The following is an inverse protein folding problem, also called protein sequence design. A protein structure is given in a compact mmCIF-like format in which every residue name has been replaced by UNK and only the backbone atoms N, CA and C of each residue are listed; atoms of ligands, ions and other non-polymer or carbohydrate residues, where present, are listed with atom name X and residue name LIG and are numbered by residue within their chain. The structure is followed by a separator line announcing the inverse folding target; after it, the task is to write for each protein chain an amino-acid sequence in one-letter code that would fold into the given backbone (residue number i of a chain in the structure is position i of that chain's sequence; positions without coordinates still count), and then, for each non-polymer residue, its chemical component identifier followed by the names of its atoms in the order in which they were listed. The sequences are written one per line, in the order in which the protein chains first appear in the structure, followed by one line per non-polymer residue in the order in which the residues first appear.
data_IF_913502702820
#
_entry.id   IF_913502702820
#
_cell.length_a   1.000
_cell.length_b   1.000
_cell.length_c   1.000
_cell.angle_alpha   90.00
_cell.angle_beta   90.00
_cell.angle_gamma   90.00
#
_symmetry.space_group_name_H-M   'P 1'
#
loop_
_entity.id
_entity.type
_entity.pdbx_description
1 polymer ?
#
# COMPACT_ATOMS: atom_id res chain seq x y z
N UNK A 1 3.21 -6.58 12.47
CA UNK A 1 2.78 -8.09 13.19
C UNK A 1 3.23 -9.38 12.37
N UNK A 2 2.68 -9.72 11.17
CA UNK A 2 3.34 -10.69 11.11
C UNK A 2 5.17 -10.96 11.66
N UNK A 3 5.81 -10.46 10.80
CA UNK A 3 7.32 -10.16 11.34
C UNK A 3 7.57 -10.59 12.92
N UNK A 4 6.84 -9.41 13.61
CA UNK A 4 7.30 -10.20 14.70
C UNK A 4 6.68 -11.51 15.72
N UNK A 5 5.43 -12.00 15.17
CA UNK A 5 5.12 -13.06 15.66
C UNK A 5 5.85 -14.30 15.04
N UNK A 6 6.54 -14.14 13.60
CA UNK A 6 7.66 -14.80 13.50
C UNK A 6 9.11 -15.06 14.05
N UNK A 7 9.46 -13.90 14.46
CA UNK A 7 10.45 -13.75 15.44
C UNK A 7 9.91 -14.55 16.91
N UNK A 8 8.67 -14.08 17.24
CA UNK A 8 8.43 -14.65 18.37
C UNK A 8 8.72 -16.54 18.55
N UNK A 9 8.13 -16.97 17.02
CA UNK A 9 7.85 -18.50 16.91
C UNK A 9 9.25 -19.30 17.42
N UNK A 10 10.66 -18.12 16.94
CA UNK A 10 11.89 -18.66 16.83
C UNK A 10 12.46 -18.59 18.75
N UNK A 11 11.67 -18.19 19.57
CA UNK A 11 11.67 -17.85 21.44
C UNK A 11 10.67 -19.17 22.00
N UNK A 12 12.12 -19.96 22.53
CA UNK A 12 11.28 -21.16 23.29
C UNK A 12 10.44 -20.13 24.53
N UNK A 13 9.05 -20.95 24.45
CA UNK A 13 8.21 -21.16 25.46
C UNK A 13 8.36 -20.39 27.32
N UNK A 14 9.74 -20.75 27.67
CA UNK A 14 10.08 -21.12 28.94
C UNK A 14 11.78 -20.47 29.12
N UNK A 15 12.45 -19.57 28.49
CA UNK A 15 13.93 -18.89 28.10
C UNK A 15 13.55 -18.14 28.97
N UNK A 16 14.21 -17.50 30.19
CA UNK A 16 14.27 -16.12 30.18
C UNK A 16 15.34 -15.63 29.77
N UNK A 17 16.14 -16.13 29.32
CA UNK A 17 17.58 -15.54 28.48
C UNK A 17 17.77 -16.49 27.29
N UNK A 18 17.26 -16.49 25.55
CA UNK A 18 17.64 -16.55 25.07
C UNK A 18 18.25 -15.60 24.14
N UNK A 19 19.62 -16.39 23.27
CA UNK A 19 20.03 -15.26 22.23
C UNK A 19 19.72 -16.51 20.90
N UNK A 20 19.46 -15.27 19.99
CA UNK A 20 19.31 -15.32 18.67
C UNK A 20 20.70 -14.89 17.81
N UNK A 21 21.55 -15.36 17.04
CA UNK A 21 22.29 -14.80 15.67
C UNK A 21 23.35 -13.61 17.33
N UNK A 22 23.55 -14.27 18.27
CA UNK A 22 24.61 -13.46 19.53
C UNK A 22 23.67 -12.02 19.96
N UNK A 23 22.51 -12.17 20.10
CA UNK A 23 22.01 -11.15 20.68
C UNK A 23 20.77 -11.71 22.23
N UNK A 24 21.13 -11.03 22.70
CA UNK A 24 19.55 -11.24 23.89
C UNK A 24 18.42 -10.82 22.96
N UNK A 25 17.53 -12.01 22.90
CA UNK A 25 16.41 -12.28 22.42
C UNK A 25 15.00 -12.30 23.56
N UNK A 26 14.29 -11.67 23.63
CA UNK A 26 12.67 -11.46 24.22
C UNK A 26 12.02 -11.31 23.99
N UNK A 27 11.03 -12.91 24.15
CA UNK A 27 9.61 -12.90 23.19
C UNK A 27 8.36 -11.94 24.08
N UNK A 28 7.93 -11.20 22.94
CA UNK A 28 6.93 -9.67 22.87
C UNK A 28 5.66 -10.34 22.89
N UNK A 29 4.97 -10.03 24.06
CA UNK A 29 3.94 -10.78 23.94
C UNK A 29 2.73 -9.41 23.13
N UNK A 30 2.42 -9.84 22.16
CA UNK A 30 1.52 -8.98 21.15
C UNK A 30 0.16 -9.41 21.43
N UNK A 31 -0.38 -8.59 22.09
CA UNK A 31 -2.20 -8.67 22.42
C UNK A 31 -2.79 -7.87 21.64
N UNK A 32 -2.58 -6.79 21.26
CA UNK A 32 -3.69 -5.85 20.34
C UNK A 32 -2.91 -5.10 18.94
N UNK A 33 -3.25 -5.01 17.79
CA UNK A 33 -3.06 -4.30 16.50
C UNK A 33 -3.89 -2.99 16.25
N UNK A 34 -3.29 -2.17 16.60
CA UNK A 34 -4.38 -0.80 16.14
C UNK A 34 -3.97 -0.47 14.97
N UNK A 35 -5.01 -0.34 13.71
CA UNK A 35 -4.69 0.23 12.94
C UNK A 35 -4.83 1.92 12.33
N UNK A 36 -4.60 3.20 12.29
CA UNK A 36 -5.56 4.09 11.91
C UNK A 36 -5.22 4.68 10.52
N UNK A 37 -6.22 4.82 9.63
CA UNK A 37 -6.02 4.91 8.17
C UNK A 37 -4.97 3.91 7.36
N UNK A 38 -5.05 3.02 7.52
CA UNK A 38 -4.30 2.01 6.93
C UNK A 38 -4.27 1.99 5.44
N UNK A 39 -3.21 2.24 4.71
CA UNK A 39 -3.04 1.31 3.36
C UNK A 39 -2.41 0.08 3.45
N UNK A 40 -3.42 -1.30 3.57
CA UNK A 40 -2.74 -2.55 3.83
C UNK A 40 -2.33 -3.24 2.28
N UNK A 41 -3.14 -2.96 1.17
CA UNK A 41 -3.41 -3.84 0.47
C UNK A 41 -3.91 -2.80 -1.26
N UNK A 42 -3.61 -2.20 -1.62
CA UNK A 42 -3.76 -1.37 -2.69
C UNK A 42 -3.98 -2.09 -3.69
N UNK A 43 -3.81 -3.19 -4.39
CA UNK A 43 -4.54 -4.21 -4.76
C UNK A 43 -5.99 -4.56 -4.81
N UNK A 44 -6.25 -4.45 -3.44
CA UNK A 44 -7.85 -5.13 -3.00
C UNK A 44 -8.41 -3.65 -2.43
N UNK A 45 -7.45 -2.49 -1.96
CA UNK A 45 -8.40 -1.44 -1.72
C UNK A 45 -8.87 -0.31 -2.82
N UNK A 46 -7.90 0.04 -4.04
CA UNK A 46 -8.31 0.48 -5.04
C UNK A 46 -9.68 0.69 -5.54
N UNK A 47 -10.44 -0.69 -5.35
CA UNK A 47 -11.39 -1.01 -6.20
C UNK A 47 -12.96 -0.04 -5.36
N UNK A 48 -12.37 0.35 -3.93
CA UNK A 48 -12.84 0.79 -3.13
C UNK A 48 -13.34 2.32 -3.06
N UNK A 49 -12.34 3.14 -3.69
CA UNK A 49 -12.18 4.12 -3.69
C UNK A 49 -13.16 4.96 -4.52
N UNK A 50 -13.31 4.76 -5.53
CA UNK A 50 -15.14 4.63 -6.78
C UNK A 50 -16.01 4.59 -6.51
N UNK A 51 -16.19 3.31 -5.42
CA UNK A 51 -17.11 2.68 -4.95
C UNK A 51 -17.67 3.76 -3.94
N UNK A 52 -16.96 4.10 -3.08
CA UNK A 52 -16.88 4.89 -1.91
C UNK A 52 -17.71 6.18 -2.32
N UNK A 53 -16.79 6.88 -3.23
CA UNK A 53 -17.20 7.96 -4.05
C UNK A 53 -18.67 7.95 -4.66
N UNK A 54 -18.69 7.21 -5.47
CA UNK A 54 -20.63 7.18 -5.83
C UNK A 54 -21.29 6.63 -4.94
N UNK A 55 -21.50 5.50 -4.15
CA UNK A 55 -22.02 5.09 -3.08
C UNK A 55 -21.44 5.01 -1.83
N UNK A 56 -21.96 5.52 -0.94
CA UNK A 56 -21.39 5.64 0.66
C UNK A 56 -22.74 5.30 1.43
N UNK A 57 -22.67 4.89 2.47
CA UNK A 57 -23.38 5.16 3.78
C UNK A 57 -24.04 6.49 4.17
N UNK A 58 -23.40 7.47 3.77
CA UNK A 58 -24.07 9.17 3.53
C UNK A 58 -24.80 9.68 2.88
N UNK A 59 -25.23 8.74 1.99
CA UNK A 59 -26.23 8.97 1.07
C UNK A 59 -24.95 10.25 -0.08
N UNK A 60 -24.08 10.27 0.47
CA UNK A 60 -22.93 11.65 -0.45
C UNK A 60 -22.46 10.90 -2.09
N UNK A 61 -22.90 11.33 -2.86
CA UNK A 61 -22.94 11.00 -4.34
C UNK A 61 -21.40 12.34 -4.81
N UNK A 62 -20.22 11.83 -5.08
CA UNK A 62 -19.28 12.99 -5.05
C UNK A 62 -19.31 12.94 -6.73
N UNK A 63 -18.82 11.56 -7.30
CA UNK A 63 -18.44 11.42 -8.94
C UNK A 63 -19.51 11.20 -9.79
N UNK A 64 -19.62 11.47 -10.74
CA UNK A 64 -20.80 10.96 -11.99
C UNK A 64 -20.56 9.82 -11.74
N UNK A 65 -21.63 9.47 -12.66
CA UNK A 65 -21.77 7.51 -13.10
C UNK A 65 -20.48 7.46 -14.10
N UNK A 66 -20.32 8.00 -15.43
CA UNK A 66 -19.72 8.00 -16.25
C UNK A 66 -18.38 7.97 -15.48
N UNK A 67 -17.60 8.83 -14.68
CA UNK A 67 -15.85 8.59 -13.90
C UNK A 67 -15.97 7.54 -13.36
N UNK A 68 -17.42 7.08 -12.25
CA UNK A 68 -17.22 5.81 -11.69
C UNK A 68 -17.01 4.46 -12.67
N UNK A 69 -18.03 4.69 -13.65
CA UNK A 69 -17.47 3.30 -14.36
C UNK A 69 -16.17 3.41 -15.07
N UNK A 70 -15.61 4.91 -15.79
CA UNK A 70 -14.23 4.76 -16.01
C UNK A 70 -13.19 4.33 -15.07
N UNK A 71 -13.71 4.59 -14.05
CA UNK A 71 -12.43 4.20 -13.14
C UNK A 71 -12.69 2.64 -12.53
N UNK A 72 -13.57 2.28 -12.85
CA UNK A 72 -13.61 0.43 -12.60
C UNK A 72 -13.31 0.10 -13.68
N UNK A 73 -13.28 0.44 -15.14
CA UNK A 73 -12.94 0.15 -16.18
C UNK A 73 -11.43 0.26 -16.20
N UNK A 74 -10.63 1.21 -15.89
CA UNK A 74 -9.41 1.33 -15.73
C UNK A 74 -8.78 0.52 -15.04
N UNK A 75 -9.12 0.15 -13.26
CA UNK A 75 -8.92 -0.64 -12.52
C UNK A 75 -8.63 -1.95 -13.25
N UNK A 76 -9.27 -2.60 -13.50
CA UNK A 76 -9.67 -3.96 -14.39
C UNK A 76 -9.53 -4.49 -15.86
N UNK A 77 -8.95 -3.37 -16.40
CA UNK A 77 -8.84 -3.51 -17.86
C UNK A 77 -7.36 -4.43 -18.45
N UNK A 78 -7.08 -5.01 -19.33
CA UNK A 78 -5.50 -5.08 -19.54
C UNK A 78 -4.53 -3.86 -19.26
N UNK A 79 -3.40 -4.37 -18.92
CA UNK A 79 -2.61 -3.19 -18.31
C UNK A 79 -2.98 -1.91 -17.67
N UNK A 80 -4.20 -2.32 -16.96
CA UNK A 80 -4.95 -1.62 -16.18
C UNK A 80 -4.17 -1.80 -14.53
N UNK A 81 -4.90 -0.46 -13.65
CA UNK A 81 -4.22 -0.65 -12.19
C UNK A 81 -4.17 -1.98 -11.79
N UNK A 82 -4.64 -2.83 -11.41
CA UNK A 82 -4.39 -4.24 -10.86
C UNK A 82 -3.43 -4.74 -11.75
N UNK A 83 -3.11 -4.99 -13.23
CA UNK A 83 -1.98 -5.35 -13.96
C UNK A 83 -0.63 -4.95 -13.09
N UNK A 84 -0.62 -3.44 -13.51
CA UNK A 84 0.45 -2.38 -13.54
C UNK A 84 1.03 -2.97 -11.44
N UNK A 85 -0.25 -2.81 -10.26
CA UNK A 85 0.04 -3.78 -8.95
C UNK A 85 0.92 -4.96 -9.11
N UNK A 86 0.19 -5.91 -10.08
CA UNK A 86 0.64 -7.02 -9.48
C UNK A 86 2.05 -7.78 -10.72
N UNK A 87 2.46 -6.70 -11.64
CA UNK A 87 3.45 -6.51 -12.51
C UNK A 87 4.90 -6.08 -11.57
N UNK A 88 4.50 -5.26 -11.01
CA UNK A 88 5.46 -4.43 -9.70
C UNK A 88 5.70 -5.50 -8.34
N UNK A 89 4.52 -6.04 -8.00
CA UNK A 89 4.79 -7.01 -7.13
C UNK A 89 5.78 -7.97 -7.23
N UNK A 90 5.01 -8.75 -8.32
CA UNK A 90 6.01 -10.21 -9.08
C UNK A 90 7.53 -9.40 -9.19
N UNK A 91 7.73 -8.44 -10.07
CA UNK A 91 8.94 -8.10 -10.36
C UNK A 91 9.88 -8.16 -8.64
N UNK A 92 9.16 -7.60 -7.72
CA UNK A 92 9.79 -6.94 -6.41
C UNK A 92 10.27 -8.45 -5.86
N UNK A 93 9.42 -9.27 -5.85
CA UNK A 93 9.39 -10.40 -5.30
C UNK A 93 10.55 -11.10 -5.81
N UNK A 94 11.21 -11.06 -7.22
CA UNK A 94 12.22 -11.73 -8.16
C UNK A 94 13.60 -10.50 -8.11
N UNK A 95 13.16 -9.78 -7.89
CA UNK A 95 14.49 -8.77 -8.18
C UNK A 95 15.18 -8.02 -7.18
N UNK A 96 13.87 -7.96 -6.26
CA UNK A 96 14.60 -7.09 -4.75
C UNK A 96 13.86 -7.87 -3.68
N UNK A 97 13.97 -9.10 -3.66
CA UNK A 97 13.97 -9.94 -2.78
C UNK A 97 13.56 -9.54 -1.04
N UNK A 98 14.37 -8.17 -0.58
CA UNK A 98 14.56 -7.70 0.51
C UNK A 98 13.77 -6.72 0.89
N UNK A 99 13.48 -6.33 -0.70
CA UNK A 99 12.14 -4.91 -0.39
C UNK A 99 12.72 -4.06 0.11
N UNK A 100 13.77 -3.44 -0.25
CA UNK A 100 14.60 -2.16 0.28
C UNK A 100 14.71 -1.73 -0.73
N UNK A 101 14.12 -1.26 -1.85
CA UNK A 101 13.79 -0.28 -2.91
C UNK A 101 15.01 -0.10 -3.17
N UNK A 102 16.51 -0.58 -3.36
CA UNK A 102 17.63 -0.20 -4.26
C UNK A 102 17.48 -1.08 -5.51
N UNK A 103 16.30 -1.61 -6.21
CA UNK A 103 16.66 -2.23 -7.76
C UNK A 103 15.96 -0.74 -8.45
N UNK A 104 16.26 -0.02 -9.13
CA UNK A 104 15.70 0.77 -9.82
C UNK A 104 14.45 0.47 -11.04
N UNK A 105 14.54 -0.50 -11.54
CA UNK A 105 13.23 -1.58 -12.23
C UNK A 105 12.21 -2.34 -11.41
N UNK A 106 12.30 -2.51 -10.41
CA UNK A 106 11.13 -2.77 -9.49
C UNK A 106 10.75 -1.27 -9.28
N UNK A 107 11.54 -0.17 -9.00
CA UNK A 107 11.20 1.14 -8.33
C UNK A 107 10.25 1.72 -9.60
N UNK A 108 11.11 1.85 -10.77
CA UNK A 108 10.19 2.65 -11.81
C UNK A 108 9.18 1.45 -12.19
N UNK A 109 8.34 0.16 -12.12
CA UNK A 109 7.85 -0.59 -12.28
C UNK A 109 6.44 -0.05 -11.23
N UNK A 110 6.98 -0.22 -10.06
CA UNK A 110 5.93 0.49 -8.88
C UNK A 110 5.53 1.42 -8.92
N UNK A 111 6.64 2.68 -9.56
CA UNK A 111 5.74 4.17 -9.37
C UNK A 111 5.25 4.23 -10.74
N UNK A 112 5.16 3.69 -11.55
CA UNK A 112 4.04 2.70 -12.84
C UNK A 112 3.04 3.05 -12.04
N UNK A 113 2.60 1.67 -11.75
CA UNK A 113 1.97 1.51 -11.03
C UNK A 113 0.67 1.98 -9.95
N UNK A 114 1.47 2.84 -9.23
CA UNK A 114 1.19 3.59 -8.40
C UNK A 114 0.86 5.71 -9.08
N UNK A 115 1.16 5.09 -9.97
CA UNK A 115 0.89 6.77 -10.65
C UNK A 115 -0.48 6.97 -11.57
N UNK A 116 -0.15 5.45 -12.26
CA UNK A 116 -1.62 4.88 -12.88
C UNK A 116 -2.97 4.72 -12.06
N UNK A 117 -2.79 4.35 -10.87
CA UNK A 117 -3.74 3.18 -9.96
C UNK A 117 -4.33 4.93 -9.37
N UNK A 118 -3.51 5.75 -9.13
CA UNK A 118 -3.95 7.28 -8.19
C UNK A 118 -4.63 7.91 -9.73
N UNK A 119 -4.21 8.21 -10.95
CA UNK A 119 -4.67 9.27 -11.93
C UNK A 119 -5.80 8.82 -11.97
N UNK A 120 -6.49 7.27 -12.73
CA UNK A 120 -7.65 6.68 -13.68
C UNK A 120 -8.62 5.95 -12.55
N UNK A 121 -8.11 5.85 -10.83
CA UNK A 121 -9.00 4.92 -10.15
C UNK A 121 -9.37 5.80 -8.86
N UNK A 122 -8.07 6.20 -8.05
CA UNK A 122 -8.24 7.10 -7.04
C UNK A 122 -8.44 8.16 -7.07
N UNK A 123 -8.00 8.79 -7.98
CA UNK A 123 -7.66 10.41 -8.15
C UNK A 123 -9.62 10.98 -8.30
N UNK A 124 -10.08 10.54 -8.43
CA UNK A 124 -11.76 10.54 -8.63
C UNK A 124 -12.32 11.39 -7.00
N UNK A 125 -12.10 10.16 -6.71
CA UNK A 125 -12.30 10.31 -4.71
C UNK A 125 -11.99 11.75 -4.65
N UNK A 126 -9.99 11.96 -4.82
CA UNK A 126 -9.28 12.73 -3.83
C UNK A 126 -9.81 14.24 -4.22
N UNK A 127 -10.03 14.35 -5.30
CA UNK A 127 -10.30 15.51 -6.22
C UNK A 127 -11.88 15.86 -5.74
N UNK A 128 -13.07 15.27 -5.55
CA UNK A 128 -13.91 15.11 -5.53
C UNK A 128 -14.52 15.33 -3.76
N UNK A 129 -13.32 14.53 -2.87
CA UNK A 129 -14.16 14.41 -1.63
C UNK A 129 -13.73 16.19 -0.36
N UNK A 130 -13.04 16.61 -1.28
CA UNK A 130 -12.46 18.03 -0.56
C UNK A 130 -10.94 17.50 0.35
N UNK A 131 -10.95 16.59 0.28
CA UNK A 131 -9.80 15.57 1.07
C UNK A 131 -8.09 16.22 -0.01
N UNK A 132 -7.54 17.43 0.67
CA UNK A 132 -6.47 18.38 -0.01
C UNK A 132 -5.80 17.34 -0.93
N UNK A 133 -5.13 17.76 -1.88
CA UNK A 133 -3.98 17.29 -2.75
C UNK A 133 -2.64 16.93 -1.50
N UNK A 134 -2.67 18.25 -0.74
CA UNK A 134 -1.31 18.12 0.10
C UNK A 134 -1.04 17.05 1.11
N UNK A 135 -2.45 16.12 1.61
CA UNK A 135 -2.05 14.80 2.56
C UNK A 135 -1.41 13.62 1.66
N UNK A 136 -2.21 13.63 -0.06
CA UNK A 136 -1.46 12.84 -0.85
C UNK A 136 -0.24 12.80 -1.32
N UNK A 137 -0.08 14.12 -1.47
CA UNK A 137 1.75 14.50 -1.57
C UNK A 137 2.82 13.78 -0.58
N UNK A 138 2.29 14.03 0.59
CA UNK A 138 2.85 13.48 1.50
C UNK A 138 3.01 12.12 1.72
N UNK A 139 1.68 11.68 1.34
CA UNK A 139 2.13 9.82 1.22
C UNK A 139 2.38 9.47 -0.13
N UNK A 140 2.79 10.17 -1.17
CA UNK A 140 3.39 9.68 -2.18
C UNK A 140 5.38 9.88 -1.74
N UNK A 141 5.54 10.91 -1.03
CA UNK A 141 6.43 10.86 -0.58
C UNK A 141 7.45 9.86 0.33
N UNK A 142 6.51 9.28 1.52
CA UNK A 142 6.61 8.06 1.66
C UNK A 142 6.90 6.90 1.02
N UNK A 143 6.54 6.68 -0.22
CA UNK A 143 6.59 5.73 -0.93
C UNK A 143 7.57 5.95 -1.99
N UNK A 144 8.48 7.58 -2.26
CA UNK A 144 9.43 7.00 -3.34
C UNK A 144 10.42 7.35 -2.04
N UNK A 145 11.25 6.69 -1.27
CA UNK A 145 12.21 7.41 -0.84
C UNK A 145 14.14 8.22 -1.37
N UNK A 146 13.52 7.82 -2.53
CA UNK A 146 14.66 8.60 -3.59
C UNK A 146 14.55 10.07 -3.59
N UNK A 147 13.28 10.51 -3.72
CA UNK A 147 13.13 12.39 -3.06
C UNK A 147 13.37 12.83 -2.04
N UNK A 148 14.01 11.67 -0.68
CA UNK A 148 13.90 12.36 0.22
C UNK A 148 15.33 13.32 0.33
N UNK A 149 16.30 12.93 -0.69
CA UNK A 149 17.54 13.42 -0.35
C UNK A 149 17.72 14.57 -1.45
N UNK A 150 16.92 15.41 -1.52
CA UNK A 150 17.38 16.74 -1.98
C UNK A 150 16.48 17.88 -1.45
N UNK A 151 16.76 18.19 -0.23
CA UNK A 151 16.49 19.32 0.25
C UNK A 151 17.51 19.52 1.18
#
# INVERSE_FOLDING_TARGET
MAHFESQNRKIPNNTANCTIDGLHAKRISLDTLGLTNPCVDTQIEAQFYPHFAFNNTYGLRTITEELYRDSLNNLTKPDGCHDLIKACRVLGTVSDQEQIGRNRTVNAACALASTYCFEFVLGAYFTTSGVGFSSFLIWLRFLNPEQQLTL
#
